data_IF_445535313554
#
_entry.id   IF_445535313554
#
_cell.length_a   1.000
_cell.length_b   1.000
_cell.length_c   1.000
_cell.angle_alpha   90.00
_cell.angle_beta   90.00
_cell.angle_gamma   90.00
#
_symmetry.space_group_name_H-M   'P 1'
#
loop_
_entity.id
_entity.type
_entity.pdbx_description
1 polymer ?
#
# COMPACT_ATOMS: atom_id res chain seq x y z
N UNK A 1 16.60 -3.96 33.80
CA UNK A 1 16.90 -4.07 32.20
C UNK A 1 16.99 -2.44 31.32
N UNK A 2 18.42 -2.83 30.63
CA UNK A 2 18.93 -2.06 30.08
C UNK A 2 18.15 -1.54 28.64
N UNK A 3 17.34 -0.07 28.83
CA UNK A 3 16.47 -0.10 27.77
C UNK A 3 17.22 0.45 26.47
N UNK A 4 18.98 0.95 26.46
CA UNK A 4 19.02 0.62 24.96
C UNK A 4 20.02 -0.69 24.14
N UNK A 5 19.53 -2.08 25.38
CA UNK A 5 20.01 -3.31 24.54
C UNK A 5 18.25 -3.44 23.83
N UNK A 6 17.03 -3.35 24.62
CA UNK A 6 15.92 -3.13 23.88
C UNK A 6 15.77 -2.18 22.48
N UNK A 7 16.27 -0.88 22.67
CA UNK A 7 16.28 -0.63 21.63
C UNK A 7 17.03 -1.17 20.31
N UNK A 8 18.34 -1.59 20.24
CA UNK A 8 19.31 -2.24 19.58
C UNK A 8 18.59 -3.30 19.09
N UNK A 9 17.72 -4.43 19.61
CA UNK A 9 17.64 -5.51 19.19
C UNK A 9 16.41 -5.21 18.42
N UNK A 10 15.74 -4.07 18.95
CA UNK A 10 13.65 -3.98 18.15
C UNK A 10 14.96 -3.32 16.67
N UNK A 11 15.60 -2.26 16.56
CA UNK A 11 16.17 -1.39 15.34
C UNK A 11 17.24 -3.01 14.72
N UNK A 12 17.47 -3.65 15.12
CA UNK A 12 18.19 -4.63 14.28
C UNK A 12 16.55 -5.78 13.34
N UNK A 13 15.99 -5.68 14.30
CA UNK A 13 14.60 -6.70 13.44
C UNK A 13 13.97 -6.10 12.26
N UNK A 14 13.72 -4.81 12.34
CA UNK A 14 13.11 -3.80 11.62
C UNK A 14 13.95 -3.38 10.53
N UNK A 15 15.42 -3.67 10.71
CA UNK A 15 16.13 -3.31 9.10
C UNK A 15 16.21 -4.68 8.74
N UNK A 16 16.18 -5.98 9.46
CA UNK A 16 16.24 -7.29 8.59
C UNK A 16 14.90 -7.23 7.24
N UNK A 17 13.78 -6.81 8.07
CA UNK A 17 12.38 -6.81 7.01
C UNK A 17 12.91 -6.28 5.87
N UNK A 18 13.39 -4.59 5.93
CA UNK A 18 13.73 -3.91 4.68
C UNK A 18 14.96 -4.41 4.07
N UNK A 19 16.17 -5.35 5.18
CA UNK A 19 17.01 -5.45 3.85
C UNK A 19 16.74 -6.90 2.62
N UNK A 20 16.82 -6.78 1.65
CA UNK A 20 16.72 -7.59 0.40
C UNK A 20 17.62 -8.84 0.83
N UNK A 21 19.14 -8.26 1.73
CA UNK A 21 20.15 -9.44 1.13
C UNK A 21 20.38 -9.96 2.85
N UNK A 22 18.95 -9.93 3.55
CA UNK A 22 18.98 -10.62 4.64
C UNK A 22 18.86 -11.94 4.88
N UNK A 23 19.38 -12.81 5.56
CA UNK A 23 19.80 -14.10 5.07
C UNK A 23 20.37 -14.97 3.95
N UNK A 24 20.96 -13.42 3.20
CA UNK A 24 21.47 -13.75 1.67
C UNK A 24 23.16 -13.39 1.55
N UNK A 25 23.63 -12.67 3.03
CA UNK A 25 24.83 -11.57 2.97
C UNK A 25 26.14 -12.27 1.93
N UNK A 26 26.07 -13.66 2.32
CA UNK A 26 27.25 -14.41 1.99
C UNK A 26 27.10 -15.21 0.41
N UNK A 27 26.07 -14.69 -0.10
CA UNK A 27 25.40 -15.70 -1.99
C UNK A 27 25.18 -14.58 -2.50
N UNK A 28 24.59 -13.09 -2.17
CA UNK A 28 23.89 -12.21 -2.89
C UNK A 28 24.78 -10.86 -2.68
N UNK A 29 25.99 -10.92 -2.21
CA UNK A 29 26.62 -9.57 -1.97
C UNK A 29 26.47 -8.69 -3.41
N UNK A 30 26.38 -7.36 -3.20
CA UNK A 30 26.55 -6.44 -4.78
C UNK A 30 27.93 -6.51 -5.40
N UNK A 31 28.02 -7.19 -6.83
CA UNK A 31 29.29 -7.17 -7.08
C UNK A 31 29.37 -6.40 -8.29
N UNK A 32 30.36 -5.44 -8.64
CA UNK A 32 30.42 -4.61 -9.69
C UNK A 32 29.88 -5.39 -11.60
N UNK A 33 29.25 -5.15 -12.06
CA UNK A 33 29.01 -5.55 -13.40
C UNK A 33 30.02 -5.85 -14.35
N UNK A 34 30.08 -6.52 -15.11
CA UNK A 34 31.21 -7.03 -15.97
C UNK A 34 31.29 -5.52 -16.84
N UNK A 35 29.98 -5.00 -17.30
CA UNK A 35 29.86 -4.29 -18.32
C UNK A 35 28.92 -3.21 -17.75
N UNK A 36 29.33 -2.01 -17.64
CA UNK A 36 28.53 -1.07 -17.45
C UNK A 36 27.51 -0.35 -18.41
N UNK A 37 26.19 -0.34 -17.98
CA UNK A 37 24.96 0.05 -19.46
C UNK A 37 24.56 0.93 -18.72
N UNK A 38 23.55 1.95 -19.67
CA UNK A 38 22.23 3.05 -19.25
C UNK A 38 21.26 2.13 -19.01
N UNK A 39 20.76 2.58 -17.77
CA UNK A 39 19.66 1.54 -17.34
C UNK A 39 18.49 2.51 -16.99
N UNK A 40 17.61 2.78 -17.60
CA UNK A 40 15.91 2.99 -17.08
C UNK A 40 15.48 2.50 -15.94
N UNK A 41 15.16 3.05 -14.90
CA UNK A 41 13.92 2.38 -13.82
C UNK A 41 12.84 2.93 -13.88
N UNK A 42 11.46 2.18 -14.18
CA UNK A 42 10.10 3.10 -14.47
C UNK A 42 9.64 3.18 -13.01
N UNK A 43 9.49 4.05 -12.60
CA UNK A 43 8.55 3.69 -11.07
C UNK A 43 9.38 4.11 -10.01
N UNK A 44 8.93 4.95 -9.15
CA UNK A 44 9.69 5.74 -7.77
C UNK A 44 8.97 4.30 -6.73
N UNK A 45 8.24 3.99 -6.54
CA UNK A 45 7.85 2.77 -5.57
C UNK A 45 9.58 1.55 -4.96
N UNK A 46 9.04 1.42 -3.95
CA UNK A 46 10.26 0.76 -3.51
C UNK A 46 10.95 -0.63 -4.06
N UNK A 47 10.14 -0.87 -5.06
CA UNK A 47 10.62 -1.99 -6.14
C UNK A 47 11.83 -1.40 -7.11
N UNK A 48 11.49 -0.18 -7.44
CA UNK A 48 12.03 0.93 -8.10
C UNK A 48 13.16 1.21 -7.67
N UNK A 49 13.06 2.08 -6.18
CA UNK A 49 14.15 2.46 -5.38
C UNK A 49 15.37 1.21 -5.35
N UNK A 50 14.76 0.34 -5.12
CA UNK A 50 15.69 -0.60 -4.52
C UNK A 50 16.51 -1.61 -5.93
N UNK A 51 15.92 -1.77 -7.32
CA UNK A 51 16.08 -1.81 -8.04
C UNK A 51 17.47 -0.99 -8.85
N UNK A 52 17.04 0.61 -8.31
CA UNK A 52 18.21 1.83 -8.89
C UNK A 52 18.94 1.72 -8.24
N UNK A 53 18.56 1.58 -6.31
CA UNK A 53 19.91 1.64 -6.14
C UNK A 53 21.31 0.33 -6.24
N UNK A 54 20.50 -0.68 -6.69
CA UNK A 54 21.24 -1.99 -6.54
C UNK A 54 22.26 -1.86 -8.34
N UNK A 55 21.19 -1.72 -8.80
CA UNK A 55 21.84 -1.20 -9.96
C UNK A 55 22.97 -0.01 -10.25
N UNK A 56 22.79 1.25 -9.32
CA UNK A 56 23.68 2.01 -9.74
C UNK A 56 25.44 1.85 -8.68
N UNK A 57 24.82 1.16 -7.61
CA UNK A 57 26.35 0.63 -6.97
C UNK A 57 26.70 -1.00 -7.41
N UNK A 58 26.29 -1.22 -8.66
CA UNK A 58 26.61 -2.31 -9.31
C UNK A 58 28.04 -1.82 -10.85
N UNK A 59 27.83 -0.26 -10.67
CA UNK A 59 28.36 0.44 -11.32
C UNK A 59 27.38 1.20 -12.88
N UNK A 60 26.83 0.62 -13.20
CA UNK A 60 25.66 1.24 -14.12
C UNK A 60 25.21 2.57 -13.97
N UNK A 61 25.16 2.58 -15.09
CA UNK A 61 24.73 4.82 -15.37
C UNK A 61 22.70 4.50 -15.10
N UNK A 62 22.18 4.95 -14.33
CA UNK A 62 20.80 4.72 -13.73
C UNK A 62 20.53 6.08 -13.66
N UNK A 63 19.16 6.03 -14.63
CA UNK A 63 18.17 7.30 -14.05
C UNK A 63 16.92 6.43 -14.09
N UNK A 64 16.15 6.82 -12.80
CA UNK A 64 14.65 6.84 -12.31
C UNK A 64 13.62 7.78 -12.60
N UNK A 65 12.51 7.27 -13.57
CA UNK A 65 11.71 7.79 -13.87
C UNK A 65 10.29 7.27 -12.64
N UNK A 66 9.85 8.74 -12.49
CA UNK A 66 8.68 8.62 -11.52
C UNK A 66 7.60 9.54 -12.24
N UNK A 67 6.57 9.28 -12.41
CA UNK A 67 5.54 9.94 -12.98
C UNK A 67 4.77 11.18 -11.96
N UNK A 68 5.13 10.86 -10.41
CA UNK A 68 4.19 11.82 -9.93
C UNK A 68 5.74 12.85 -9.26
N UNK A 69 5.02 13.76 -7.98
CA UNK A 69 6.46 14.51 -7.35
C UNK A 69 7.12 14.09 -6.50
N UNK A 70 6.79 12.90 -6.33
CA UNK A 70 7.48 12.33 -4.53
C UNK A 70 7.36 10.91 -4.91
N UNK A 71 8.79 10.76 -4.45
CA UNK A 71 9.33 8.62 -4.06
C UNK A 71 8.24 7.95 -3.02
N UNK A 72 8.43 7.15 -2.92
CA UNK A 72 8.21 6.34 -1.85
C UNK A 72 6.93 4.78 -2.60
N UNK A 73 6.27 5.54 -3.42
CA UNK A 73 4.75 4.99 -4.09
C UNK A 73 3.85 4.58 -3.30
N UNK A 74 3.34 2.73 -3.11
CA UNK A 74 2.95 2.92 -2.15
C UNK A 74 2.87 3.06 -0.81
N UNK A 75 4.40 2.75 -0.62
CA UNK A 75 4.47 3.19 0.89
C UNK A 75 3.99 4.25 1.42
N UNK A 76 4.01 5.46 0.73
CA UNK A 76 3.13 6.17 1.34
C UNK A 76 1.94 6.28 1.75
N UNK A 77 1.00 5.89 1.13
CA UNK A 77 -0.43 5.06 1.56
C UNK A 77 -0.50 4.02 2.61
N UNK A 78 0.55 3.03 2.56
CA UNK A 78 0.63 1.83 3.52
C UNK A 78 0.90 2.50 4.51
N UNK A 79 1.58 3.45 4.88
CA UNK A 79 2.32 4.18 6.11
C UNK A 79 1.10 4.78 6.90
N UNK A 80 -0.22 4.97 6.31
CA UNK A 80 -1.34 5.94 6.53
C UNK A 80 -2.01 5.02 7.93
N UNK A 81 -2.42 3.90 7.98
CA UNK A 81 -3.24 3.51 8.58
C UNK A 81 -2.44 3.18 10.22
N UNK A 82 -2.75 3.43 10.84
CA UNK A 82 -2.51 3.31 12.84
C UNK A 82 -1.11 2.35 12.95
N UNK A 83 -0.11 2.34 13.41
CA UNK A 83 0.87 1.92 14.29
C UNK A 83 1.80 1.46 12.82
N UNK A 84 1.71 1.81 11.84
CA UNK A 84 2.59 1.57 10.79
C UNK A 84 3.07 2.98 10.08
N UNK A 85 4.02 3.93 11.11
CA UNK A 85 4.53 4.80 11.04
C UNK A 85 6.01 4.63 10.24
N UNK A 86 6.79 3.45 10.92
CA UNK A 86 7.94 3.17 10.50
C UNK A 86 7.72 2.39 9.51
N UNK A 87 7.30 2.53 8.44
CA UNK A 87 6.74 1.86 6.77
C UNK A 87 6.87 3.37 6.20
N UNK A 88 6.91 4.85 6.86
CA UNK A 88 7.43 5.98 5.97
C UNK A 88 8.91 6.52 6.21
N UNK A 89 9.15 5.88 7.60
CA UNK A 89 10.93 5.71 7.80
C UNK A 89 11.60 4.94 6.60
N UNK A 90 10.98 3.71 6.57
CA UNK A 90 11.59 2.73 5.65
C UNK A 90 11.58 3.58 3.96
N UNK A 91 10.41 3.79 3.89
CA UNK A 91 10.54 4.68 2.15
C UNK A 91 11.50 5.64 2.45
N UNK A 92 11.73 6.64 3.57
CA UNK A 92 12.95 7.68 3.61
C UNK A 92 14.41 7.26 3.36
N UNK A 93 14.56 6.07 4.18
CA UNK A 93 15.87 5.36 4.11
C UNK A 93 16.16 4.55 2.15
N UNK A 94 15.15 4.41 1.68
CA UNK A 94 15.10 3.90 0.25
C UNK A 94 15.42 4.87 -0.56
N UNK A 95 14.93 5.95 -0.09
CA UNK A 95 14.81 7.10 -0.97
C UNK A 95 16.74 8.07 -1.03
N UNK A 96 16.81 8.06 0.62
CA UNK A 96 18.43 8.48 0.46
C UNK A 96 19.51 7.60 0.59
N UNK A 97 18.99 6.08 0.01
CA UNK A 97 20.05 5.40 -0.18
C UNK A 97 19.78 5.31 -1.83
N UNK A 98 19.02 5.72 -2.73
CA UNK A 98 18.81 5.90 -3.64
C UNK A 98 19.72 6.99 -4.43
N UNK A 99 19.67 8.39 -3.76
CA UNK A 99 20.22 9.41 -3.65
C UNK A 99 21.78 9.49 -3.55
N UNK A 100 22.18 8.74 -2.56
CA UNK A 100 23.58 8.18 -2.16
C UNK A 100 24.27 7.43 -3.32
N UNK A 101 23.43 6.69 -3.97
CA UNK A 101 23.72 5.60 -4.98
C UNK A 101 24.35 6.02 -6.26
N UNK A 102 23.75 7.78 -6.50
CA UNK A 102 24.55 8.19 -7.48
C UNK A 102 23.04 8.46 -8.55
N UNK A 103 22.23 7.75 -8.35
CA UNK A 103 21.14 7.45 -9.40
C UNK A 103 20.38 9.11 -9.77
N UNK A 104 19.82 9.15 -11.08
CA UNK A 104 19.77 10.22 -11.99
C UNK A 104 17.72 10.03 -11.40
N UNK A 105 16.92 10.99 -11.07
CA UNK A 105 15.57 11.11 -10.29
C UNK A 105 15.55 12.07 -11.56
N UNK A 106 14.33 11.68 -12.55
CA UNK A 106 13.20 12.42 -13.26
C UNK A 106 12.01 12.47 -12.75
N UNK A 107 11.54 13.11 -11.99
CA UNK A 107 10.82 13.49 -11.38
C UNK A 107 8.88 14.24 -12.20
N UNK A 108 8.10 13.76 -11.86
CA UNK A 108 7.17 13.69 -13.05
C UNK A 108 7.06 13.77 -14.12
N UNK A 109 7.93 12.34 -14.19
CA UNK A 109 7.65 12.37 -16.01
C UNK A 109 7.86 10.71 -16.33
N UNK A 110 7.12 10.15 -17.10
CA UNK A 110 6.71 9.48 -17.87
C UNK A 110 7.67 8.90 -19.17
N UNK A 111 7.84 7.73 -19.23
CA UNK A 111 8.64 7.39 -20.73
C UNK A 111 7.43 6.10 -21.48
N UNK A 112 8.01 6.90 -22.68
CA UNK A 112 7.66 5.51 -23.53
C UNK A 112 8.89 4.55 -23.75
N UNK A 113 8.43 3.48 -24.35
CA UNK A 113 9.38 2.66 -25.09
C UNK A 113 10.68 2.81 -26.24
N UNK A 114 9.97 4.19 -27.31
CA UNK A 114 10.43 4.57 -28.13
C UNK A 114 11.37 5.79 -27.63
N UNK A 115 10.74 6.35 -26.57
CA UNK A 115 11.69 7.53 -26.36
C UNK A 115 12.66 7.18 -25.33
N UNK A 116 12.94 6.07 -24.96
CA UNK A 116 13.77 5.25 -23.91
C UNK A 116 15.32 4.74 -25.18
N UNK A 117 14.58 3.94 -25.82
CA UNK A 117 15.54 3.05 -27.29
C UNK A 117 16.26 4.90 -27.62
N UNK A 118 15.28 5.54 -27.66
CA UNK A 118 16.11 6.65 -28.78
C UNK A 118 16.69 7.94 -27.88
N UNK A 119 16.67 7.98 -26.36
CA UNK A 119 17.89 8.14 -25.66
C UNK A 119 19.00 7.51 -25.34
N UNK A 120 18.87 6.22 -25.96
CA UNK A 120 20.37 5.53 -25.77
C UNK A 120 20.39 4.32 -24.20
N UNK A 121 18.75 4.09 -24.01
CA UNK A 121 18.88 2.87 -23.30
C UNK A 121 19.06 1.48 -23.27
N UNK A 122 20.05 0.88 -22.40
CA UNK A 122 20.26 -0.41 -23.18
C UNK A 122 19.22 -1.20 -21.99
N UNK A 123 19.05 -1.05 -20.71
CA UNK A 123 18.08 -1.88 -20.28
C UNK A 123 17.32 -1.27 -19.88
N UNK A 124 16.01 -1.63 -19.25
CA UNK A 124 14.78 -1.43 -18.72
C UNK A 124 14.27 -1.96 -17.97
N UNK A 125 14.34 -1.22 -16.02
CA UNK A 125 13.46 -2.25 -15.39
C UNK A 125 12.00 -1.53 -14.79
N UNK A 126 10.89 -2.24 -15.32
CA UNK A 126 9.49 -1.58 -15.37
C UNK A 126 9.30 -2.52 -13.37
N UNK A 127 9.11 -1.34 -12.87
CA UNK A 127 8.57 -1.15 -11.35
C UNK A 127 7.60 -0.25 -11.68
N UNK A 128 6.52 -0.14 -12.50
CA UNK A 128 5.34 1.01 -11.97
C UNK A 128 4.42 0.81 -10.97
N UNK A 129 4.03 -0.65 -10.20
CA UNK A 129 3.30 -0.75 -9.65
C UNK A 129 2.06 -1.38 -9.58
N UNK A 130 0.91 -0.99 -9.22
CA UNK A 130 -0.37 -1.81 -9.10
C UNK A 130 -1.01 -0.36 -8.78
N UNK A 131 -2.68 -0.67 -9.15
CA UNK A 131 -3.19 0.41 -8.76
C UNK A 131 -4.61 -0.20 -8.67
N UNK A 132 -5.10 0.53 -8.24
CA UNK A 132 -6.69 -0.22 -7.21
C UNK A 132 -7.62 -0.62 -8.19
N UNK A 133 -8.41 -1.57 -8.36
CA UNK A 133 -9.05 -2.82 -9.17
C UNK A 133 -10.44 -2.31 -8.76
N UNK A 134 -12.03 -1.32 -9.22
CA UNK A 134 -13.14 -1.21 -9.15
C UNK A 134 -13.65 -2.60 -9.74
N UNK A 135 -14.28 -3.20 -8.91
CA UNK A 135 -15.56 -4.20 -9.36
C UNK A 135 -16.16 -3.59 -9.89
N UNK A 136 -17.03 -4.44 -11.00
CA UNK A 136 -17.71 -4.33 -12.30
C UNK A 136 -19.21 -4.31 -11.52
N UNK A 137 -19.88 -3.45 -10.06
CA UNK A 137 -20.81 -3.53 -9.23
C UNK A 137 -22.32 -2.43 -9.61
N UNK A 138 -23.31 -2.39 -10.36
CA UNK A 138 -24.07 -1.23 -10.14
C UNK A 138 -23.88 -0.17 -9.10
N UNK A 139 -23.56 0.92 -9.36
CA UNK A 139 -23.41 2.53 -8.70
C UNK A 139 -22.41 2.05 -7.80
N UNK A 140 -21.29 1.81 -8.57
CA UNK A 140 -19.81 1.90 -7.96
C UNK A 140 -19.54 3.07 -8.35
N UNK A 141 -19.56 4.24 -9.56
CA UNK A 141 -19.23 5.34 -10.16
C UNK A 141 -20.11 6.37 -8.98
N UNK A 142 -20.75 6.10 -8.53
CA UNK A 142 -21.86 6.83 -7.43
C UNK A 142 -20.94 8.43 -6.83
N UNK A 143 -20.98 9.23 -6.47
CA UNK A 143 -20.48 10.17 -5.90
C UNK A 143 -20.46 9.79 -4.39
N UNK A 144 -21.41 8.87 -3.56
CA UNK A 144 -21.10 8.74 -2.56
C UNK A 144 -19.73 7.35 -2.11
N UNK A 145 -19.31 7.16 -3.30
CA UNK A 145 -18.57 5.57 -3.23
C UNK A 145 -17.04 6.47 -3.69
N UNK A 146 -16.15 5.97 -2.51
CA UNK A 146 -14.24 6.50 -1.97
C UNK A 146 -13.73 5.01 -2.83
N UNK A 147 -12.56 5.31 -3.10
CA UNK A 147 -11.52 4.52 -3.25
C UNK A 147 -10.50 4.79 -1.83
N UNK A 148 -10.35 3.46 -1.59
CA UNK A 148 -9.87 3.28 -0.07
C UNK A 148 -8.39 3.77 -0.68
N UNK A 149 -8.03 3.77 -1.51
CA UNK A 149 -6.10 4.63 -1.84
C UNK A 149 -6.23 5.79 -1.78
N UNK A 150 -7.64 6.37 -2.05
CA UNK A 150 -7.62 8.24 -2.22
C UNK A 150 -8.20 8.72 -1.18
N UNK A 151 -8.97 7.82 -0.28
CA UNK A 151 -8.87 8.31 1.26
C UNK A 151 -7.86 8.31 1.91
N UNK A 152 -6.59 6.95 1.91
CA UNK A 152 -5.57 7.15 2.72
C UNK A 152 -4.56 7.93 1.72
N UNK A 153 -4.25 8.38 0.51
CA UNK A 153 -3.96 9.41 0.29
C UNK A 153 -4.06 10.90 0.62
N UNK A 154 -5.68 10.68 1.72
CA UNK A 154 -5.99 12.43 1.58
C UNK A 154 -6.57 12.78 0.05
N UNK A 155 -6.89 12.44 -0.97
CA UNK A 155 -7.43 12.71 -2.05
C UNK A 155 -8.96 13.01 -2.00
N UNK A 156 -9.60 11.85 -1.16
CA UNK A 156 -11.17 12.06 -0.95
C UNK A 156 -10.90 12.24 0.87
N UNK A 157 -12.28 12.66 0.73
CA UNK A 157 -12.67 12.57 2.32
C UNK A 157 -13.87 12.01 2.64
N UNK A 158 -13.79 11.46 3.60
CA UNK A 158 -15.25 10.44 3.99
C UNK A 158 -15.38 10.86 5.12
N UNK A 159 -16.82 11.28 5.97
CA UNK A 159 -16.98 11.42 7.42
C UNK A 159 -18.39 10.49 7.49
N UNK A 160 -18.67 10.81 8.64
CA UNK A 160 -20.18 9.78 9.23
C UNK A 160 -20.01 8.23 9.25
N UNK A 161 -21.21 7.53 8.50
CA UNK A 161 -20.87 6.37 8.72
C UNK A 161 -20.86 6.00 7.34
N UNK A 162 -20.26 5.08 7.72
CA UNK A 162 -19.01 3.92 6.08
C UNK A 162 -18.60 3.19 6.23
N UNK A 163 -19.47 2.17 4.86
CA UNK A 163 -19.53 0.72 4.48
C UNK A 163 -18.03 0.56 3.85
N UNK A 164 -16.85 0.47 4.74
CA UNK A 164 -15.77 -0.48 3.87
C UNK A 164 -16.30 -1.89 3.01
N UNK A 165 -15.88 -1.94 1.83
CA UNK A 165 -16.58 -3.36 0.72
C UNK A 165 -14.73 -4.21 0.81
N UNK A 166 -14.52 -5.35 1.05
CA UNK A 166 -13.45 -6.00 1.06
C UNK A 166 -13.01 -5.63 2.77
N UNK A 167 -12.87 -6.86 3.20
CA UNK A 167 -12.54 -7.15 4.33
C UNK A 167 -10.83 -7.96 4.57
N UNK A 168 -10.41 -7.55 3.27
CA UNK A 168 -8.99 -7.78 3.17
C UNK A 168 -7.83 -6.96 4.16
N UNK A 169 -6.94 -6.85 4.15
CA UNK A 169 -6.22 -6.39 4.67
C UNK A 169 -6.15 -4.80 4.46
N UNK A 170 -6.27 -4.25 2.99
CA UNK A 170 -6.36 -2.97 2.96
C UNK A 170 -7.83 -2.13 3.52
N UNK A 171 -8.52 -2.90 2.92
CA UNK A 171 -9.92 -2.66 3.57
C UNK A 171 -10.00 -2.52 5.40
N UNK A 172 -9.70 -4.03 5.81
CA UNK A 172 -9.28 -3.47 7.54
C UNK A 172 -8.52 -2.44 7.86
N UNK A 173 -7.51 -1.92 7.69
CA UNK A 173 -6.94 -1.06 7.47
C UNK A 173 -7.15 0.09 7.10
N UNK A 174 -8.22 0.17 6.60
CA UNK A 174 -8.96 1.47 5.85
C UNK A 174 -9.71 1.58 7.05
N UNK A 175 -10.63 0.71 7.38
CA UNK A 175 -12.22 0.59 8.28
C UNK A 175 -11.39 0.91 9.64
N UNK A 176 -9.89 0.42 10.07
CA UNK A 176 -9.38 1.01 11.85
C UNK A 176 -9.43 2.34 11.09
N UNK A 177 -8.51 2.94 10.33
CA UNK A 177 -8.31 4.25 10.01
C UNK A 177 -9.19 5.26 10.05
N UNK A 178 -10.32 4.83 9.53
CA UNK A 178 -11.72 5.80 9.53
C UNK A 178 -12.64 5.59 10.91
N UNK A 179 -12.53 4.81 11.28
CA UNK A 179 -13.24 4.63 12.98
C UNK A 179 -12.22 5.45 14.09
N UNK A 180 -11.04 4.98 14.14
CA UNK A 180 -10.12 5.80 14.47
C UNK A 180 -10.41 7.24 14.47
N UNK A 181 -10.86 7.85 13.63
CA UNK A 181 -11.09 9.51 13.11
C UNK A 181 -12.54 9.51 13.45
N UNK A 182 -13.17 8.90 14.10
CA UNK A 182 -14.93 9.27 14.50
C UNK A 182 -15.93 8.44 13.65
N UNK A 183 -15.31 8.18 12.41
CA UNK A 183 -16.30 7.28 11.40
C UNK A 183 -17.26 6.49 12.55
N UNK A 184 -18.18 6.03 11.89
CA UNK A 184 -19.22 4.36 12.01
C UNK A 184 -19.04 3.79 11.20
N UNK A 185 -18.22 2.48 11.29
CA UNK A 185 -17.41 1.71 10.06
C UNK A 185 -18.47 0.48 10.22
N UNK A 186 -18.79 0.02 9.10
CA UNK A 186 -19.36 -1.15 8.88
C UNK A 186 -18.38 -2.01 7.56
N UNK A 187 -17.99 -3.30 7.98
CA UNK A 187 -16.87 -4.01 6.60
C UNK A 187 -17.28 -4.91 6.45
N UNK A 188 -17.79 -4.71 5.08
CA UNK A 188 -18.44 -6.02 4.30
C UNK A 188 -17.49 -6.82 3.30
N UNK A 189 -17.77 -8.16 3.85
CA UNK A 189 -16.87 -9.00 2.81
C UNK A 189 -17.36 -10.61 2.60
N UNK A 190 -17.03 -11.05 1.28
CA UNK A 190 -17.54 -12.12 0.62
C UNK A 190 -17.35 -13.16 1.45
N UNK A 191 -16.12 -13.19 1.64
CA UNK A 191 -15.51 -14.48 2.43
C UNK A 191 -16.33 -14.77 3.54
N UNK A 192 -16.41 -15.76 4.64
CA UNK A 192 -16.56 -16.24 5.46
C UNK A 192 -16.03 -15.68 6.70
N UNK A 193 -14.39 -14.75 6.41
CA UNK A 193 -13.65 -14.25 7.38
C UNK A 193 -13.20 -12.87 6.54
N UNK A 194 -12.85 -12.08 7.42
CA UNK A 194 -12.44 -10.96 7.66
C UNK A 194 -10.78 -10.84 7.89
N UNK A 195 -9.82 -10.51 6.93
CA UNK A 195 -8.44 -10.83 6.99
C UNK A 195 -8.00 -12.26 7.24
N UNK A 196 -8.52 -12.71 5.89
CA UNK A 196 -8.31 -14.17 5.75
C UNK A 196 -7.11 -14.15 5.37
N UNK A 197 -5.89 -14.86 5.92
CA UNK A 197 -4.63 -14.77 5.74
C UNK A 197 -3.47 -14.18 5.99
N UNK A 198 -4.40 -13.23 7.20
CA UNK A 198 -3.31 -12.62 7.81
C UNK A 198 -2.70 -13.52 9.00
N UNK A 199 -1.48 -12.52 9.41
CA UNK A 199 -1.21 -13.31 10.59
C UNK A 199 -1.44 -13.59 11.71
N UNK A 200 -1.10 -14.19 12.65
CA UNK A 200 -1.58 -14.72 14.21
C UNK A 200 -1.01 -13.42 14.78
N UNK A 201 -0.27 -12.69 14.18
CA UNK A 201 0.39 -11.76 15.58
C UNK A 201 -0.22 -10.37 15.14
N UNK A 202 -0.79 -10.12 13.69
CA UNK A 202 -1.69 -8.46 13.71
C UNK A 202 -2.96 -8.66 13.72
N UNK A 203 -3.53 -9.67 13.56
CA UNK A 203 -5.41 -10.49 13.44
C UNK A 203 -5.33 -9.90 14.79
N UNK A 204 -5.53 -10.47 15.87
CA UNK A 204 -5.65 -10.13 17.83
C UNK A 204 -6.07 -8.36 17.53
N UNK A 205 -4.65 -8.02 17.62
CA UNK A 205 -4.59 -6.35 17.54
C UNK A 205 -5.43 -5.71 16.67
N UNK A 206 -5.84 -6.06 15.36
CA UNK A 206 -7.00 -5.25 14.59
C UNK A 206 -8.22 -5.64 14.84
N UNK A 207 -8.49 -7.17 15.56
CA UNK A 207 -9.91 -6.82 16.39
C UNK A 207 -10.32 -6.45 17.52
N UNK A 208 -9.33 -6.41 18.17
CA UNK A 208 -9.29 -5.64 19.54
C UNK A 208 -9.82 -3.87 19.49
N UNK A 209 -9.03 -4.02 18.58
CA UNK A 209 -9.12 -2.26 17.93
C UNK A 209 -10.67 -2.36 17.25
N UNK A 210 -11.23 -3.18 16.38
CA UNK A 210 -12.62 -2.88 15.99
C UNK A 210 -13.44 -2.98 16.88
N UNK A 211 -13.38 -3.69 18.18
CA UNK A 211 -14.36 -3.70 19.59
C UNK A 211 -14.32 -2.35 20.05
N UNK A 212 -12.85 -1.56 20.19
CA UNK A 212 -12.37 -0.45 20.96
C UNK A 212 -13.17 0.57 19.93
N UNK A 213 -13.40 0.89 19.08
CA UNK A 213 -13.45 2.09 17.67
C UNK A 213 -15.54 1.45 17.49
N UNK A 214 -15.74 0.27 17.85
CA UNK A 214 -17.36 -0.36 17.07
C UNK A 214 -17.11 -0.24 15.85
N UNK A 215 -16.17 -1.42 15.33
CA UNK A 215 -16.33 -1.73 13.64
C UNK A 215 -16.99 -2.77 13.74
N UNK A 216 -18.89 -2.19 12.84
CA UNK A 216 -19.24 -3.48 12.89
C UNK A 216 -18.84 -4.50 11.68
N UNK A 217 -18.89 -5.87 11.50
CA UNK A 217 -18.61 -6.51 10.45
C UNK A 217 -19.23 -7.50 10.58
N UNK A 218 -19.27 -7.53 8.83
CA UNK A 218 -20.19 -8.68 7.72
C UNK A 218 -19.33 -9.51 7.29
N UNK A 219 -19.06 -10.41 7.71
CA UNK A 219 -18.34 -11.43 6.80
C UNK A 219 -19.79 -12.75 6.33
N UNK A 220 -19.44 -13.22 5.01
CA UNK A 220 -20.17 -13.54 3.99
C UNK A 220 -21.65 -13.21 3.37
N UNK A 221 -21.11 -11.69 3.14
CA UNK A 221 -22.39 -10.75 2.78
C UNK A 221 -21.58 -10.41 1.60
N UNK A 222 -22.16 -10.30 -0.11
CA UNK A 222 -21.34 -10.26 -1.29
C UNK A 222 -22.02 -8.83 -1.43
N UNK A 223 -21.53 -7.59 -2.25
CA UNK A 223 -21.95 -6.49 -2.42
C UNK A 223 -22.70 -6.64 -3.74
N UNK A 224 -24.10 -6.67 -4.40
CA UNK A 224 -24.68 -6.71 -5.35
C UNK A 224 -24.88 -5.46 -5.81
N UNK A 225 -25.18 -4.12 -5.42
CA UNK A 225 -25.34 -2.89 -5.55
C UNK A 225 -24.79 -1.60 -4.79
N UNK A 226 -24.67 -0.85 -5.27
CA UNK A 226 -24.11 0.66 -4.61
C UNK A 226 -25.56 1.37 -4.55
N UNK A 227 -26.07 1.98 -2.90
CA UNK A 227 -27.41 3.03 -3.67
C UNK A 227 -26.65 4.02 -3.05
N UNK A 228 -27.64 5.47 -2.73
CA UNK A 228 -27.09 6.78 -2.22
C UNK A 228 -27.00 6.88 -0.75
N UNK A 229 -28.37 5.89 -1.07
CA UNK A 229 -28.36 5.58 1.61
C UNK A 229 -28.01 4.50 1.57
N UNK A 230 -27.44 3.58 1.08
CA UNK A 230 -27.17 2.13 1.04
C UNK A 230 -26.80 1.00 0.36
N UNK A 231 -25.80 0.06 0.84
CA UNK A 231 -25.22 -1.11 -0.14
C UNK A 231 -26.07 -2.16 0.40
N UNK A 232 -26.54 -2.51 -0.95
CA UNK A 232 -27.57 -4.21 -1.49
C UNK A 232 -26.49 -5.40 -1.22
N UNK A 233 -26.72 -5.96 -0.65
CA UNK A 233 -25.46 -7.20 0.20
C UNK A 233 -26.52 -8.27 -0.05
N UNK A 234 -25.91 -9.29 -1.01
CA UNK A 234 -26.95 -11.03 -0.59
C UNK A 234 -25.63 -11.85 0.51
N UNK A 235 -26.49 -11.89 1.05
CA UNK A 235 -26.07 -13.41 2.14
C UNK A 235 -26.19 -14.76 1.71
N UNK A 236 -25.37 -15.42 2.66
CA UNK A 236 -25.43 -17.07 2.35
C UNK A 236 -26.85 -17.53 2.25
N UNK A 237 -27.75 -17.53 2.50
CA UNK A 237 -29.07 -17.70 2.35
C UNK A 237 -29.60 -17.18 1.08
N UNK A 238 -28.60 -16.55 0.17
CA UNK A 238 -29.49 -15.64 -1.21
C UNK A 238 -30.27 -14.62 -0.56
N UNK A 239 -29.85 -14.14 0.91
CA UNK A 239 -31.43 -13.17 0.99
C UNK A 239 -30.60 -11.67 1.23
N UNK A 240 -31.65 -10.85 0.31
CA UNK A 240 -31.10 -9.19 -0.09
C UNK A 240 -31.36 -8.61 1.28
N UNK A 241 -29.85 -8.12 1.74
CA UNK A 241 -29.89 -7.18 2.94
C UNK A 241 -29.39 -5.92 2.34
N UNK A 242 -30.02 -4.77 3.38
CA UNK A 242 -30.05 -3.38 3.07
C UNK A 242 -28.98 -2.99 4.43
N UNK A 243 -27.90 -2.43 4.12
CA UNK A 243 -26.89 -1.82 5.01
C UNK A 243 -27.00 -0.26 4.59
N UNK A 244 -27.87 -0.15 5.75
CA UNK A 244 -28.29 1.58 5.51
C UNK A 244 -27.25 2.50 6.53
N UNK A 245 -27.39 3.52 6.26
CA UNK A 245 -27.67 4.53 7.32
C UNK A 245 -28.45 5.11 8.01
N UNK A 246 -28.56 5.29 9.72
CA UNK A 246 -29.98 5.86 9.97
C UNK A 246 -30.36 7.51 9.72
N UNK A 247 -31.40 7.18 9.08
CA UNK A 247 -31.81 8.48 8.41
C UNK A 247 -32.13 9.69 9.70
N UNK A 248 -30.45 10.88 9.70
CA UNK A 248 -30.77 11.81 10.87
C UNK A 248 -32.45 12.55 10.20
N UNK A 249 -32.81 12.34 11.17
CA UNK A 249 -34.17 13.40 11.25
C UNK A 249 -33.56 14.55 11.96
#
# INVERSE_FOLDING_TARGET
RDPEMSRGLGDVYKRQVLNAENGYENTRSIQPAAQKKKIAVLGGGPAGLEAARVAALRGHDVTLFEKTTTLGGQLNIACVPPRKEEMRRAAQDLIHAVCNAGVHLCMGQTRTAEQLKDAGFEAVINAVGAHSAAPRIPGIDSVNVADAWKVLAGEQQVYGTVAVIGGGMVGCETAEYLAARGCKVSVIEMMDKIAAGESTTILPTLLENYKTYGVEQYPSHKVKEFRMDAVVCENKDLSLIHISEPTRH
#
